data_IF_980976961108
#
_entry.id   IF_980976961108
#
_cell.length_a   1.000
_cell.length_b   1.000
_cell.length_c   1.000
_cell.angle_alpha   90.00
_cell.angle_beta   90.00
_cell.angle_gamma   90.00
#
_symmetry.space_group_name_H-M   'P 1'
#
loop_
_entity.id
_entity.type
_entity.pdbx_description
1 polymer ?
#
# COMPACT_ATOMS: atom_id res chain seq x y z
N UNK A 1 4.79 -1.12 20.01
CA UNK A 1 6.01 -0.15 19.17
C UNK A 1 6.77 0.81 20.23
N UNK A 2 7.89 0.83 19.52
CA UNK A 2 8.78 2.22 20.84
C UNK A 2 8.50 3.80 19.81
N UNK A 3 8.11 4.46 20.71
CA UNK A 3 7.99 6.13 19.53
C UNK A 3 8.55 6.60 18.57
N UNK A 4 10.19 5.63 18.81
CA UNK A 4 10.87 5.59 17.47
C UNK A 4 11.08 4.79 16.50
N UNK A 5 9.78 4.07 16.22
CA UNK A 5 9.93 2.99 15.69
C UNK A 5 9.59 3.52 14.07
N UNK A 6 10.26 3.48 13.07
CA UNK A 6 10.01 3.63 11.63
C UNK A 6 9.99 2.55 10.88
N UNK A 7 8.89 2.75 9.75
CA UNK A 7 8.59 2.15 8.81
C UNK A 7 8.81 2.16 7.44
N UNK A 8 9.34 1.65 6.38
CA UNK A 8 9.44 1.24 5.30
C UNK A 8 8.53 1.49 4.62
N UNK A 9 8.64 1.59 3.53
CA UNK A 9 7.16 1.64 2.48
C UNK A 9 7.97 1.22 0.94
N UNK A 10 7.92 0.34 -0.19
CA UNK A 10 8.00 -0.20 -0.99
C UNK A 10 6.98 0.17 -1.89
N UNK A 11 6.36 0.92 -2.80
CA UNK A 11 4.92 0.96 -3.68
C UNK A 11 5.17 0.89 -4.89
N UNK A 12 4.45 0.65 -5.64
CA UNK A 12 4.12 0.75 -6.88
C UNK A 12 4.21 2.52 -7.79
N UNK A 13 3.92 3.16 -6.71
CA UNK A 13 3.77 4.55 -7.23
C UNK A 13 3.81 5.57 -6.17
N UNK A 14 3.98 7.02 -6.35
CA UNK A 14 4.34 7.81 -5.59
C UNK A 14 2.52 8.02 -4.87
N UNK A 15 1.43 7.76 -5.89
CA UNK A 15 0.22 8.08 -5.33
C UNK A 15 -0.51 6.74 -4.12
N UNK A 16 0.03 5.44 -4.33
CA UNK A 16 -0.32 4.58 -3.46
C UNK A 16 0.15 4.91 -2.10
N UNK A 17 1.66 5.16 -1.81
CA UNK A 17 2.23 5.53 -1.06
C UNK A 17 1.30 6.33 -0.22
N UNK A 18 1.00 7.62 -0.71
CA UNK A 18 0.01 8.76 -0.22
C UNK A 18 -0.97 8.20 0.88
N UNK A 19 -1.37 7.24 0.19
CA UNK A 19 -2.53 6.52 0.97
C UNK A 19 -2.77 5.45 1.77
N UNK A 20 -1.21 4.51 1.76
CA UNK A 20 -0.74 3.93 2.79
C UNK A 20 -0.13 4.82 3.89
N UNK A 21 0.49 5.84 3.77
CA UNK A 21 0.81 6.80 4.87
C UNK A 21 -0.44 6.82 5.78
N UNK A 22 -1.51 7.71 4.85
CA UNK A 22 -2.39 8.17 5.86
C UNK A 22 -3.11 7.30 6.26
N UNK A 23 -3.18 6.26 6.33
CA UNK A 23 -4.07 4.56 6.55
C UNK A 23 -3.01 4.09 8.15
N UNK A 24 -1.45 4.42 8.33
CA UNK A 24 -0.64 4.25 9.16
C UNK A 24 -0.72 4.82 10.43
N UNK A 25 -0.56 6.59 9.78
CA UNK A 25 -0.96 7.69 10.96
C UNK A 25 -2.42 7.34 11.71
N UNK A 26 -2.89 6.71 11.19
CA UNK A 26 -4.37 6.15 11.81
C UNK A 26 -4.19 4.89 12.84
N UNK A 27 -3.65 4.03 11.98
CA UNK A 27 -3.64 2.52 12.58
C UNK A 27 -2.69 2.78 13.88
N UNK A 28 -1.30 3.52 13.77
CA UNK A 28 -0.71 3.34 14.86
C UNK A 28 -0.10 4.78 15.53
N UNK A 29 -0.83 5.33 14.91
CA UNK A 29 -1.08 6.81 15.78
C UNK A 29 0.35 7.91 15.62
N UNK A 30 1.03 6.90 14.19
CA UNK A 30 2.59 7.77 13.85
C UNK A 30 1.98 9.24 13.27
N UNK A 31 3.23 9.37 13.01
CA UNK A 31 3.78 10.83 12.04
C UNK A 31 4.13 10.71 10.91
N UNK A 32 4.34 11.09 10.05
CA UNK A 32 5.55 11.44 8.79
C UNK A 32 6.69 11.17 9.07
N UNK A 33 7.65 11.62 10.34
CA UNK A 33 8.62 11.02 10.44
C UNK A 33 9.24 10.00 10.89
N UNK A 34 7.88 8.92 11.10
CA UNK A 34 8.03 7.41 11.47
C UNK A 34 7.83 6.86 9.76
N UNK A 35 7.61 7.14 8.72
CA UNK A 35 7.29 6.98 7.40
C UNK A 35 8.16 6.92 6.45
N UNK A 36 9.29 6.03 5.89
CA UNK A 36 10.36 6.40 5.39
C UNK A 36 9.84 5.91 3.94
N UNK A 37 9.78 6.71 2.50
CA UNK A 37 9.62 6.12 1.62
C UNK A 37 11.20 5.61 1.38
N UNK A 38 10.80 3.97 0.66
CA UNK A 38 12.32 3.23 -0.08
C UNK A 38 12.19 3.23 -1.78
N UNK A 39 10.78 2.68 -1.97
CA UNK A 39 10.76 2.90 -3.29
C UNK A 39 9.21 3.17 -3.62
N UNK A 40 8.81 4.04 -4.76
CA UNK A 40 10.15 5.11 -5.27
C UNK A 40 10.50 6.01 -4.75
N UNK A 41 11.79 6.18 -4.53
CA UNK A 41 12.49 7.78 -3.77
C UNK A 41 12.02 8.96 -4.44
N UNK A 42 11.11 9.75 -3.40
CA UNK A 42 10.54 10.63 -3.90
C UNK A 42 12.18 11.65 -4.32
N UNK A 43 12.30 12.42 -5.24
CA UNK A 43 13.31 13.11 -6.17
C UNK A 43 13.43 14.23 -4.99
N UNK A 44 14.25 14.14 -3.95
CA UNK A 44 14.51 15.41 -2.77
C UNK A 44 15.91 15.56 -2.97
N UNK A 45 16.88 14.76 -2.54
CA UNK A 45 18.15 14.86 -2.41
C UNK A 45 19.07 14.41 -3.27
N UNK A 46 20.15 14.70 -4.03
CA UNK A 46 21.26 14.57 -4.62
C UNK A 46 22.19 13.39 -4.76
N UNK A 47 22.13 13.31 -3.21
CA UNK A 47 22.79 12.22 -2.46
C UNK A 47 21.91 10.59 -3.03
N UNK A 48 20.58 10.72 -3.34
CA UNK A 48 20.18 9.83 -3.59
C UNK A 48 20.19 9.56 -5.33
N UNK A 49 20.54 10.64 -6.22
CA UNK A 49 20.49 10.12 -7.43
C UNK A 49 21.94 9.40 -7.65
N UNK A 50 22.57 9.22 -6.73
CA UNK A 50 23.93 8.57 -6.85
C UNK A 50 23.80 6.78 -6.44
N UNK A 51 22.60 6.78 -6.05
CA UNK A 51 22.27 5.50 -6.02
C UNK A 51 21.53 4.44 -6.43
N UNK A 52 21.29 5.43 -7.42
CA UNK A 52 20.18 4.89 -8.15
C UNK A 52 20.82 5.07 -10.11
N UNK A 53 21.52 4.06 -10.55
CA UNK A 53 22.24 3.75 -11.66
C UNK A 53 20.79 2.65 -13.23
N UNK A 54 20.14 3.93 -13.01
CA UNK A 54 18.85 2.64 -13.96
C UNK A 54 17.57 2.77 -14.19
N UNK A 55 16.98 2.32 -14.98
CA UNK A 55 15.40 2.17 -15.20
C UNK A 55 14.79 2.16 -13.82
N UNK A 56 15.16 1.88 -13.12
CA UNK A 56 14.58 2.07 -11.27
C UNK A 56 13.73 3.53 -10.79
N UNK A 57 13.49 4.53 -11.25
CA UNK A 57 12.70 5.28 -11.48
C UNK A 57 10.98 4.96 -11.73
N UNK A 58 11.07 4.11 -12.35
CA UNK A 58 9.53 3.69 -12.45
C UNK A 58 9.23 2.66 -12.12
N UNK A 59 8.16 2.68 -11.24
CA UNK A 59 7.78 2.30 -10.09
C UNK A 59 6.75 1.05 -11.16
N UNK A 60 6.37 0.43 -9.75
CA UNK A 60 4.98 -0.87 -10.51
C UNK A 60 5.85 -2.10 -10.01
N UNK A 61 5.10 -3.14 -10.21
CA UNK A 61 5.16 -4.63 -10.26
C UNK A 61 6.46 -5.34 -10.42
N UNK A 62 7.00 -4.44 -11.22
CA UNK A 62 8.52 -4.52 -11.81
C UNK A 62 9.95 -4.47 -10.58
N UNK A 63 9.34 -3.05 -10.31
CA UNK A 63 10.54 -2.18 -9.31
C UNK A 63 10.49 -2.78 -8.33
N UNK A 64 9.65 -3.09 -7.43
CA UNK A 64 8.72 -4.20 -6.02
C UNK A 64 9.65 -5.35 -6.46
N UNK A 65 9.38 -6.04 -7.38
CA UNK A 65 9.65 -7.49 -7.81
C UNK A 65 10.79 -7.45 -7.42
N UNK A 66 11.61 -6.82 -8.11
CA UNK A 66 13.34 -6.81 -8.07
C UNK A 66 13.73 -6.35 -6.86
N UNK A 67 13.17 -5.76 -5.90
CA UNK A 67 14.13 -5.06 -5.09
C UNK A 67 13.43 -5.94 -3.35
N UNK A 68 12.42 -7.10 -3.69
CA UNK A 68 11.88 -8.08 -2.98
C UNK A 68 12.71 -9.39 -3.47
N UNK A 69 13.63 -9.40 -4.42
CA UNK A 69 14.18 -10.69 -4.76
C UNK A 69 15.95 -10.11 -4.51
N UNK A 70 16.08 -8.76 -5.08
CA UNK A 70 17.77 -8.63 -4.45
C UNK A 70 17.91 -7.63 -3.55
N UNK A 71 16.77 -7.42 -2.18
CA UNK A 71 16.43 -6.91 -0.39
C UNK A 71 17.84 -5.85 -0.37
N UNK A 72 18.28 -5.58 -1.49
CA UNK A 72 19.23 -4.26 -1.19
C UNK A 72 19.04 -2.85 -0.24
N UNK A 73 17.80 -2.60 -0.34
CA UNK A 73 17.19 -1.33 0.06
C UNK A 73 16.81 -1.92 1.42
N UNK A 74 15.89 -3.15 1.49
CA UNK A 74 15.18 -3.64 2.75
C UNK A 74 16.05 -4.39 3.66
N UNK A 75 17.21 -4.44 3.27
CA UNK A 75 18.23 -4.99 4.13
C UNK A 75 19.15 -4.09 4.99
N UNK A 76 19.08 -2.66 4.12
CA UNK A 76 20.10 -1.75 4.39
C UNK A 76 19.23 -1.27 5.28
N UNK A 77 17.67 -1.32 5.03
CA UNK A 77 16.50 -0.43 6.07
C UNK A 77 16.67 -1.27 7.47
N UNK A 78 16.15 -2.39 7.40
CA UNK A 78 16.37 -3.50 8.42
C UNK A 78 17.84 -3.70 9.22
N UNK A 79 19.08 -3.09 8.51
CA UNK A 79 20.18 -3.37 9.40
C UNK A 79 20.38 -1.75 10.64
N UNK A 80 18.98 -1.18 10.48
CA UNK A 80 19.27 0.02 11.82
C UNK A 80 18.30 -0.02 12.75
N UNK A 81 18.95 0.27 13.90
CA UNK A 81 17.72 -0.15 14.80
C UNK A 81 16.58 1.34 14.95
N UNK A 82 15.76 0.16 15.08
CA UNK A 82 14.17 1.18 14.89
C UNK A 82 13.93 0.98 14.02
N UNK A 83 14.15 0.40 12.75
CA UNK A 83 13.52 0.13 11.34
C UNK A 83 13.31 -1.01 11.63
N UNK A 84 11.82 -1.06 12.23
CA UNK A 84 11.69 -3.29 12.63
C UNK A 84 11.02 -3.48 11.11
N UNK A 85 10.01 -2.93 10.37
CA UNK A 85 8.86 -3.53 9.97
C UNK A 85 9.46 -2.12 8.16
N UNK A 86 9.00 -3.40 7.12
CA UNK A 86 8.43 -2.52 5.83
C UNK A 86 7.18 -3.51 5.58
N UNK A 87 6.62 -2.37 4.26
CA UNK A 87 5.39 -2.17 3.45
C UNK A 87 6.02 -2.71 2.55
N UNK A 88 5.20 -3.30 1.75
CA UNK A 88 5.42 -3.81 0.44
C UNK A 88 3.88 -3.70 -0.01
N UNK A 89 3.78 -3.45 -1.21
CA UNK A 89 2.43 -2.34 -1.86
C UNK A 89 2.60 -3.18 -3.24
N UNK A 90 1.56 -3.96 -3.80
CA UNK A 90 0.92 -4.24 -4.95
C UNK A 90 -0.35 -4.31 -5.13
N UNK A 91 -0.81 -4.08 -6.20
CA UNK A 91 -2.00 -3.92 -6.77
C UNK A 91 -2.88 -5.27 -7.28
N UNK A 92 -3.59 -6.13 -7.65
CA UNK A 92 -4.23 -6.78 -8.15
C UNK A 92 -4.42 -6.90 -9.74
N UNK A 93 -4.12 -5.42 -10.40
CA UNK A 93 -4.90 -4.97 -11.62
C UNK A 93 -3.74 -5.69 -12.57
N UNK A 94 -2.65 -5.61 -12.40
CA UNK A 94 -1.81 -6.39 -12.90
C UNK A 94 -0.90 -7.46 -12.88
N UNK A 95 -1.40 -8.40 -11.52
CA UNK A 95 -0.59 -9.55 -11.02
C UNK A 95 -0.73 -10.86 -11.81
N UNK A 96 -1.80 -10.82 -13.14
CA UNK A 96 -1.54 -11.75 -13.97
C UNK A 96 -0.40 -11.73 -15.24
N UNK A 97 0.06 -11.05 -15.13
CA UNK A 97 1.52 -10.84 -15.89
C UNK A 97 2.48 -11.87 -15.10
N UNK A 98 2.29 -11.61 -13.48
CA UNK A 98 3.43 -11.96 -13.23
C UNK A 98 2.89 -13.54 -12.41
N UNK A 99 2.33 -14.40 -13.18
CA UNK A 99 2.29 -15.54 -12.38
C UNK A 99 0.37 -15.59 -11.79
N UNK A 100 0.07 -14.37 -11.26
CA UNK A 100 -1.31 -14.87 -10.40
C UNK A 100 -2.54 -15.01 -11.02
N UNK A 101 -3.27 -16.52 -11.12
CA UNK A 101 -4.32 -16.77 -11.72
C UNK A 101 -5.37 -15.97 -11.52
N UNK A 102 -6.04 -15.24 -12.10
CA UNK A 102 -7.08 -14.21 -11.81
C UNK A 102 -8.21 -15.54 -11.09
N UNK A 103 -9.06 -15.09 -10.34
CA UNK A 103 -9.98 -15.82 -9.61
C UNK A 103 -10.87 -15.60 -10.65
N UNK A 104 -11.99 -16.97 -11.39
CA UNK A 104 -12.35 -16.77 -12.66
C UNK A 104 -13.97 -15.99 -12.23
N UNK A 105 -14.38 -16.39 -10.94
CA UNK A 105 -15.93 -15.77 -10.58
C UNK A 105 -15.70 -14.98 -9.19
N UNK A 106 -15.98 -14.13 -9.66
CA UNK A 106 -16.19 -12.78 -8.06
C UNK A 106 -17.13 -13.02 -7.24
N UNK A 107 -16.92 -14.04 -5.94
CA UNK A 107 -17.60 -14.59 -5.11
C UNK A 107 -16.76 -13.82 -3.84
N UNK A 108 -17.77 -14.25 -3.02
CA UNK A 108 -18.01 -12.88 -1.79
C UNK A 108 -16.07 -13.30 -0.85
N UNK A 109 -15.61 -14.18 -0.88
CA UNK A 109 -14.15 -14.47 -0.83
C UNK A 109 -13.34 -13.76 -1.80
N UNK A 110 -13.71 -13.50 -2.80
CA UNK A 110 -12.75 -12.77 -4.33
C UNK A 110 -11.68 -12.08 -3.73
N UNK A 111 -11.91 -11.11 -2.86
CA UNK A 111 -10.78 -10.20 -2.51
C UNK A 111 -9.67 -11.08 -1.46
N UNK A 112 -10.35 -11.50 -0.85
CA UNK A 112 -8.98 -11.89 0.23
C UNK A 112 -8.85 -13.14 -0.40
N UNK A 113 -9.02 -13.95 -1.40
CA UNK A 113 -8.35 -15.15 -1.82
C UNK A 113 -7.22 -14.74 -3.01
N UNK A 114 -7.57 -13.18 -3.44
CA UNK A 114 -6.47 -12.98 -4.81
C UNK A 114 -5.53 -12.06 -3.81
N UNK A 115 -5.70 -11.46 -2.61
CA UNK A 115 -4.95 -11.06 -2.08
C UNK A 115 -3.84 -11.96 -1.19
N UNK A 116 -4.46 -13.17 -0.83
CA UNK A 116 -3.79 -14.19 -0.80
C UNK A 116 -2.75 -14.53 -1.34
N UNK A 117 -3.07 -14.94 -2.74
CA UNK A 117 -1.97 -15.21 -3.55
C UNK A 117 -0.86 -13.99 -3.75
N UNK A 118 -1.32 -12.80 -3.98
CA UNK A 118 -0.11 -11.86 -4.08
C UNK A 118 0.68 -11.88 -2.87
N UNK A 119 -0.10 -12.50 -1.70
CA UNK A 119 0.77 -12.70 -0.87
C UNK A 119 1.81 -13.29 -0.72
N UNK A 120 1.46 -14.47 -1.00
CA UNK A 120 2.47 -15.59 -1.39
C UNK A 120 3.55 -15.14 -2.72
N UNK A 121 2.95 -14.67 -3.69
CA UNK A 121 4.09 -14.20 -4.53
C UNK A 121 5.29 -13.14 -4.02
N UNK A 122 4.88 -12.35 -3.15
CA UNK A 122 5.68 -11.23 -2.45
C UNK A 122 6.91 -12.02 -1.35
N UNK A 123 6.08 -13.20 -0.65
CA UNK A 123 6.91 -13.91 0.35
C UNK A 123 8.27 -14.58 -0.57
N UNK A 124 7.16 -15.34 -1.54
CA UNK A 124 8.05 -16.26 -2.51
C UNK A 124 9.26 -15.43 -2.76
N UNK A 125 9.03 -14.37 -3.69
CA UNK A 125 10.33 -13.46 -3.57
C UNK A 125 11.42 -13.38 -2.82
N UNK A 126 10.77 -12.82 -1.28
CA UNK A 126 11.62 -12.05 0.08
C UNK A 126 12.12 -13.52 0.27
N UNK A 127 11.94 -15.40 0.41
CA UNK A 127 12.40 -16.21 0.75
C UNK A 127 13.16 -16.17 2.14
N UNK A 128 13.25 -15.30 2.80
CA UNK A 128 13.79 -14.90 4.16
C UNK A 128 12.92 -15.03 4.99
N UNK A 129 12.91 -15.82 6.08
CA UNK A 129 11.64 -15.50 7.30
C UNK A 129 11.60 -14.49 7.57
N UNK A 130 13.08 -14.29 8.21
CA UNK A 130 13.23 -12.83 9.18
C UNK A 130 12.52 -11.36 8.67
N UNK A 131 12.86 -11.14 7.20
CA UNK A 131 12.17 -10.13 6.67
C UNK A 131 10.97 -10.74 6.34
N UNK A 132 10.34 -11.53 5.94
CA UNK A 132 9.02 -11.94 5.97
C UNK A 132 8.18 -11.65 7.04
N UNK A 133 8.68 -11.91 8.27
CA UNK A 133 8.01 -11.45 9.60
C UNK A 133 8.12 -10.15 9.78
N UNK A 134 8.87 -9.54 9.16
CA UNK A 134 9.70 -7.85 9.25
C UNK A 134 8.60 -7.26 8.13
N UNK A 135 7.81 -8.18 7.16
CA UNK A 135 7.29 -7.51 6.29
C UNK A 135 5.58 -6.80 6.42
N UNK A 136 4.82 -6.52 6.21
CA UNK A 136 3.04 -5.94 6.43
C UNK A 136 2.81 -5.67 4.70
N UNK A 137 1.71 -6.18 4.52
CA UNK A 137 0.99 -6.57 2.99
C UNK A 137 0.02 -5.69 2.52
N UNK A 138 0.69 -4.24 2.16
CA UNK A 138 -0.63 -3.35 1.63
C UNK A 138 -0.77 -3.40 0.30
N UNK A 139 -1.74 -4.67 0.23
CA UNK A 139 -2.20 -5.27 -0.96
C UNK A 139 -3.57 -5.21 -1.74
N UNK A 140 -3.74 -4.40 -2.52
CA UNK A 140 -4.73 -3.67 -2.96
C UNK A 140 -5.88 -4.62 -4.04
N UNK A 141 -6.77 -4.82 -3.75
CA UNK A 141 -7.45 -5.85 -5.00
C UNK A 141 -7.80 -4.55 -6.02
N UNK A 142 -7.71 -4.65 -7.32
CA UNK A 142 -7.51 -4.32 -8.33
C UNK A 142 -6.73 -2.85 -8.48
N UNK A 143 -6.94 -2.10 -7.77
CA UNK A 143 -6.19 -0.94 -7.19
C UNK A 143 -6.53 -0.44 -6.11
N UNK A 144 -4.87 0.84 -5.39
CA UNK A 144 -5.38 1.25 -4.09
C UNK A 144 -6.74 2.54 -4.11
N UNK A 145 -7.19 2.76 -5.53
CA UNK A 145 -8.27 3.30 -5.70
C UNK A 145 -9.54 2.72 -4.77
N UNK A 146 -9.74 1.56 -5.20
CA UNK A 146 -10.90 0.50 -4.24
C UNK A 146 -10.63 1.08 -3.02
N UNK A 147 -9.55 1.61 -2.44
CA UNK A 147 -9.66 2.51 -0.68
C UNK A 147 -10.14 3.08 -0.79
N UNK A 148 -9.51 4.16 -1.49
CA UNK A 148 -10.17 5.62 -1.89
C UNK A 148 -12.00 5.52 -1.96
N UNK A 149 -12.14 4.64 -2.51
CA UNK A 149 -13.85 4.39 -2.57
C UNK A 149 -14.59 4.24 -1.70
N UNK A 150 -13.76 3.58 -0.86
CA UNK A 150 -14.82 3.53 0.58
C UNK A 150 -15.08 4.81 1.38
N UNK A 151 -14.58 5.59 1.17
CA UNK A 151 -14.40 7.61 1.50
C UNK A 151 -15.38 8.03 0.36
N UNK A 152 -15.70 8.16 -1.02
CA UNK A 152 -16.27 8.93 -2.11
C UNK A 152 -17.52 7.79 -2.30
N UNK A 153 -17.48 6.58 -2.03
CA UNK A 153 -18.74 6.11 -2.61
C UNK A 153 -19.02 4.84 -1.21
N UNK A 154 -19.88 6.04 -0.20
CA UNK A 154 -19.79 5.49 1.21
C UNK A 154 -20.73 4.30 1.31
N UNK A 155 -20.73 3.42 1.92
CA UNK A 155 -22.01 2.46 2.09
C UNK A 155 -21.88 1.51 1.14
N UNK A 156 -20.48 1.33 0.24
CA UNK A 156 -20.70 0.32 -1.01
C UNK A 156 -19.43 -0.41 -0.54
N UNK A 157 -19.49 -1.84 -0.73
CA UNK A 157 -18.38 -2.60 -0.87
C UNK A 157 -17.56 -2.51 -2.24
N UNK A 158 -16.50 -1.54 -1.84
CA UNK A 158 -15.52 -1.45 -3.07
C UNK A 158 -14.29 -2.68 -3.70
N UNK A 159 -14.83 -3.81 -3.13
CA UNK A 159 -14.29 -4.96 -3.96
C UNK A 159 -14.78 -5.31 -5.79
N UNK A 160 -15.92 -4.75 -5.17
CA UNK A 160 -17.10 -4.90 -6.25
C UNK A 160 -16.75 -4.51 -7.49
N UNK A 161 -16.01 -3.39 -7.15
CA UNK A 161 -15.53 -2.47 -8.52
C UNK A 161 -14.69 -3.26 -9.32
N UNK A 162 -15.27 -3.05 -10.70
CA UNK A 162 -13.98 -4.08 -12.01
C UNK A 162 -13.04 -3.01 -12.02
N UNK A 163 -13.08 -1.78 -12.01
CA UNK A 163 -12.67 -0.62 -12.28
C UNK A 163 -12.60 0.74 -11.26
N UNK A 164 -11.96 0.43 -10.47
CA UNK A 164 -11.97 1.34 -9.53
C UNK A 164 -11.76 2.63 -9.19
N UNK A 165 -10.60 3.05 -10.34
CA UNK A 165 -9.73 4.18 -10.62
C UNK A 165 -10.42 4.81 -11.62
N UNK A 166 -11.17 4.29 -12.72
CA UNK A 166 -12.45 5.00 -13.27
C UNK A 166 -13.53 5.09 -12.80
N UNK A 167 -13.86 4.34 -12.28
CA UNK A 167 -15.23 4.75 -11.25
C UNK A 167 -14.96 5.98 -10.19
N UNK A 168 -13.67 6.15 -9.19
CA UNK A 168 -13.21 7.25 -8.56
C UNK A 168 -12.77 8.47 -9.45
N UNK A 169 -12.73 8.61 -10.25
CA UNK A 169 -12.18 9.31 -11.03
C UNK A 169 -13.60 10.10 -11.82
N UNK A 170 -14.19 9.32 -11.85
CA UNK A 170 -15.93 9.51 -12.39
C UNK A 170 -16.66 10.76 -10.80
N UNK A 171 -16.38 9.90 -9.56
CA UNK A 171 -16.76 10.52 -8.74
C UNK A 171 -16.35 12.14 -8.13
N UNK A 172 -15.06 11.73 -8.25
CA UNK A 172 -14.45 12.99 -7.84
C UNK A 172 -14.55 14.06 -9.09
N UNK A 173 -14.62 13.82 -10.55
CA UNK A 173 -15.09 14.72 -11.39
C UNK A 173 -16.08 15.35 -11.11
N UNK A 174 -17.33 15.04 -10.68
CA UNK A 174 -18.53 15.45 -10.21
C UNK A 174 -18.83 16.09 -8.87
N UNK A 175 -17.48 16.02 -8.37
CA UNK A 175 -17.76 16.97 -7.24
C UNK A 175 -16.65 18.01 -7.67
N UNK A 176 -15.91 18.34 -8.95
CA UNK A 176 -14.80 19.20 -8.92
C UNK A 176 -13.52 18.88 -7.92
N UNK A 177 -13.43 17.90 -7.37
CA UNK A 177 -12.29 17.64 -6.85
C UNK A 177 -11.04 16.78 -7.83
N UNK A 178 -10.04 17.00 -7.85
CA UNK A 178 -8.83 17.03 -8.35
C UNK A 178 -8.83 15.14 -8.34
N UNK A 179 -8.18 15.20 -9.41
CA UNK A 179 -8.22 13.22 -9.55
C UNK A 179 -6.95 13.10 -10.08
N UNK A 180 -5.92 13.87 -10.47
CA UNK A 180 -4.45 13.81 -10.52
C UNK A 180 -3.16 12.17 -9.58
N UNK A 181 -3.21 11.37 -10.25
CA UNK A 181 -2.10 10.02 -9.47
C UNK A 181 -1.00 10.86 -9.44
N UNK A 182 -0.79 11.53 -8.30
CA UNK A 182 0.18 11.94 -7.47
C UNK A 182 0.61 11.60 -5.85
N UNK A 183 1.75 11.89 -5.44
CA UNK A 183 1.77 11.99 -3.73
C UNK A 183 0.50 12.74 -3.23
N UNK A 184 0.73 14.12 -3.51
CA UNK A 184 0.17 15.32 -2.76
C UNK A 184 -1.17 14.88 -2.73
N UNK A 185 -1.75 15.23 -4.28
CA UNK A 185 -3.09 14.73 -4.57
C UNK A 185 -3.97 13.50 -3.67
N UNK A 186 -3.26 12.60 -3.68
CA UNK A 186 -3.92 11.00 -3.39
C UNK A 186 -3.56 11.46 -1.77
N UNK A 187 -2.49 11.93 -1.37
CA UNK A 187 -2.08 12.31 0.37
C UNK A 187 -3.73 13.12 0.98
N UNK A 188 -4.28 14.10 0.25
CA UNK A 188 -5.67 15.11 -0.17
C UNK A 188 -6.66 13.89 0.18
N UNK A 189 -6.57 12.93 -0.98
CA UNK A 189 -8.09 12.54 -0.93
C UNK A 189 -7.97 11.00 -0.32
N UNK A 190 -7.04 10.51 0.52
CA UNK A 190 -6.96 9.80 1.27
C UNK A 190 -6.88 10.12 3.13
N UNK A 191 -6.82 11.53 2.96
CA UNK A 191 -6.47 12.21 4.58
C UNK A 191 -7.68 11.46 5.29
N UNK A 192 -9.07 11.61 5.08
CA UNK A 192 -9.33 10.46 6.07
C UNK A 192 -9.37 9.56 6.57
N UNK A 193 -8.68 8.92 5.97
CA UNK A 193 -8.12 7.48 6.48
C UNK A 193 -6.84 7.63 8.02
N UNK A 194 -6.14 9.11 7.52
CA UNK A 194 -5.44 9.90 8.48
C UNK A 194 -6.20 9.81 10.26
N UNK A 195 -7.43 10.09 10.34
CA UNK A 195 -8.67 10.88 11.33
C UNK A 195 -9.43 9.80 11.66
N UNK A 196 -8.75 9.64 12.94
CA UNK A 196 -9.24 8.59 14.43
C UNK A 196 -10.73 8.83 14.02
N UNK A 197 -11.50 10.12 14.00
CA UNK A 197 -13.07 10.05 14.39
C UNK A 197 -13.88 9.90 12.78
N UNK A 198 -12.61 10.09 11.90
CA UNK A 198 -13.83 9.91 10.43
C UNK A 198 -13.51 8.54 9.86
N UNK A 199 -12.54 7.74 10.35
CA UNK A 199 -11.97 6.40 10.62
C UNK A 199 -13.42 5.43 11.59
N UNK A 200 -13.69 6.40 12.78
CA UNK A 200 -14.45 5.12 13.68
C UNK A 200 -15.89 5.66 13.02
N UNK A 201 -16.17 6.82 12.63
CA UNK A 201 -17.69 6.92 11.69
C UNK A 201 -18.33 6.13 10.91
N UNK A 202 -17.11 6.21 9.96
CA UNK A 202 -17.44 5.69 8.89
C UNK A 202 -17.34 4.79 8.06
N UNK A 203 -16.01 3.91 8.97
CA UNK A 203 -15.93 2.10 9.04
C UNK A 203 -15.53 1.83 8.11
N UNK A 204 -14.47 3.03 7.38
CA UNK A 204 -13.63 2.27 5.50
C UNK A 204 -13.86 0.90 5.72
N UNK A 205 -12.53 0.31 6.54
CA UNK A 205 -12.35 -1.07 6.44
C UNK A 205 -13.19 -2.16 6.41
N UNK A 206 -14.35 -1.83 6.57
CA UNK A 206 -16.18 -2.15 6.31
C UNK A 206 -16.42 -2.60 4.94
N UNK A 207 -16.06 -1.32 4.28
CA UNK A 207 -16.51 -1.57 3.03
C UNK A 207 -15.08 -1.93 1.86
N UNK A 208 -14.40 -2.58 2.36
CA UNK A 208 -12.74 -3.31 1.29
C UNK A 208 -12.27 -4.59 2.04
N UNK A 209 -12.47 -5.73 1.86
CA UNK A 209 -11.81 -6.50 2.37
C UNK A 209 -10.17 -6.56 2.89
N UNK A 210 -9.70 -6.23 1.49
CA UNK A 210 -7.92 -6.09 1.35
C UNK A 210 -7.78 -4.96 2.29
N UNK A 211 -7.98 -3.81 2.43
CA UNK A 211 -7.47 -2.81 3.59
C UNK A 211 -7.75 -3.34 4.99
N UNK A 212 -9.04 -3.73 4.79
CA UNK A 212 -9.33 -4.69 6.55
C UNK A 212 -8.26 -5.33 6.74
N UNK A 213 -7.48 -6.32 5.99
CA UNK A 213 -6.60 -6.99 6.16
C UNK A 213 -5.51 -6.34 6.47
N UNK A 214 -5.37 -5.48 5.26
CA UNK A 214 -4.19 -4.52 5.74
C UNK A 214 -3.85 -4.28 7.04
N UNK A 215 -4.96 -3.62 7.16
CA UNK A 215 -5.14 -2.71 8.82
C UNK A 215 -5.04 -4.05 9.69
N UNK A 216 -5.79 -4.96 9.72
CA UNK A 216 -5.45 -5.93 11.43
C UNK A 216 -3.91 -6.78 11.04
N UNK A 217 -3.64 -6.69 9.98
CA UNK A 217 -1.85 -7.40 9.60
C UNK A 217 -1.05 -6.34 10.06
N UNK A 218 -1.25 -5.07 10.23
CA UNK A 218 -0.60 -3.76 10.72
C UNK A 218 -0.85 -3.99 12.27
N UNK A 219 -1.83 -4.27 12.54
CA UNK A 219 -2.49 -3.82 14.02
C UNK A 219 -1.51 -5.03 14.35
N UNK A 220 -1.64 -6.34 14.73
CA UNK A 220 -0.98 -7.84 15.13
C UNK A 220 0.05 -7.57 15.17
N UNK A 221 0.79 -7.08 13.88
CA UNK A 221 2.09 -7.17 13.89
C UNK A 221 3.30 -6.16 14.54
N UNK A 222 2.65 -5.38 14.94
CA UNK A 222 3.21 -4.23 15.34
C UNK A 222 2.74 -4.11 16.91
N UNK A 223 1.71 -4.39 17.85
CA UNK A 223 1.55 -4.25 18.68
C UNK A 223 1.60 -5.51 19.71
N UNK A 224 1.56 -6.61 18.94
CA UNK A 224 2.81 -8.12 19.76
C UNK A 224 3.95 -7.55 20.09
#
# INVERSE_FOLDING_TARGET
>A
MNDNTIIGVISEGPADRAVITNVLKCTLGIDDANIRALLPINKTDETDRARIKGNDEFGGWSSVKNECIEKKIINQFLAIDGQDFIIIHLDTAEASQYGVLRIPEKNDNYAVNLRELVVEIIDGWLENQEVIDSTLHAVAVEEIDAWLLTIYDVGKDSCKSTDPKKKLGFILGKNQINSTSDYDNYLKLSKPFSKPKEVKRNKFSDFNASLKEFINEVITKTKS
#
